data_IF_595129570587
#
_entry.id   IF_595129570587
#
_cell.length_a   1.000
_cell.length_b   1.000
_cell.length_c   1.000
_cell.angle_alpha   90.00
_cell.angle_beta   90.00
_cell.angle_gamma   90.00
#
_symmetry.space_group_name_H-M   'P 1'
#
loop_
_entity.id
_entity.type
_entity.pdbx_description
1 polymer ?
#
# COMPACT_ATOMS: atom_id res chain seq x y z
N UNK A 1 -30.23 44.12 -18.29
CA UNK A 1 -30.16 42.56 -18.23
C UNK A 1 -28.92 42.66 -17.42
N UNK A 2 -29.38 41.76 -16.31
CA UNK A 2 -28.42 41.39 -15.43
C UNK A 2 -28.94 40.49 -14.26
N UNK A 3 -29.30 38.84 -14.48
CA UNK A 3 -29.04 38.15 -13.61
C UNK A 3 -28.33 36.50 -13.87
N UNK A 4 -28.19 36.48 -15.13
CA UNK A 4 -28.01 35.08 -15.82
C UNK A 4 -26.71 34.28 -15.21
N UNK A 5 -25.57 35.75 -15.11
CA UNK A 5 -24.41 34.93 -14.64
C UNK A 5 -24.19 34.88 -12.68
N UNK A 6 -25.33 34.89 -11.75
CA UNK A 6 -24.92 34.45 -10.70
C UNK A 6 -25.52 33.46 -10.65
N UNK A 7 -26.44 32.68 -11.69
CA UNK A 7 -27.16 31.38 -11.23
C UNK A 7 -25.99 30.12 -11.16
N UNK A 8 -25.32 30.45 -12.80
CA UNK A 8 -24.25 29.45 -13.06
C UNK A 8 -22.96 28.70 -12.11
N UNK A 9 -22.89 30.45 -11.04
CA UNK A 9 -21.82 30.07 -10.35
C UNK A 9 -22.67 29.03 -9.15
N UNK A 10 -23.47 29.32 -8.37
CA UNK A 10 -24.33 29.10 -7.32
C UNK A 10 -24.45 27.37 -7.98
N UNK A 11 -24.63 27.17 -8.93
CA UNK A 11 -24.88 25.90 -9.70
C UNK A 11 -23.34 25.21 -9.27
N UNK A 12 -22.10 26.00 -9.99
CA UNK A 12 -21.11 25.01 -10.07
C UNK A 12 -20.90 24.62 -8.67
N UNK A 13 -21.19 25.56 -7.50
CA UNK A 13 -20.51 25.12 -6.19
C UNK A 13 -21.53 23.78 -5.50
N UNK A 14 -22.78 23.78 -6.03
CA UNK A 14 -23.47 22.58 -5.52
C UNK A 14 -23.14 21.16 -6.13
N UNK A 15 -22.59 21.53 -7.33
CA UNK A 15 -22.57 20.40 -7.87
C UNK A 15 -20.84 19.59 -7.39
N UNK A 16 -19.80 20.46 -7.21
CA UNK A 16 -18.54 20.22 -6.57
C UNK A 16 -19.14 19.24 -5.00
N UNK A 17 -20.39 20.41 -4.08
CA UNK A 17 -20.72 19.93 -2.89
C UNK A 17 -21.46 18.37 -2.98
N UNK A 18 -21.77 17.98 -4.13
CA UNK A 18 -22.55 16.42 -4.05
C UNK A 18 -21.12 15.24 -4.37
N UNK A 19 -20.56 15.98 -4.97
CA UNK A 19 -19.35 14.88 -5.13
C UNK A 19 -18.70 14.01 -4.40
N UNK A 20 -18.59 15.39 -3.25
CA UNK A 20 -17.57 15.08 -2.32
C UNK A 20 -19.12 14.31 -1.01
N UNK A 21 -19.72 15.16 -0.97
CA UNK A 21 -20.95 14.06 -0.37
C UNK A 21 -21.07 12.51 -0.45
N UNK A 22 -20.97 12.26 -1.84
CA UNK A 22 -20.88 11.34 -2.68
C UNK A 22 -20.04 9.98 -2.36
N UNK A 23 -18.55 10.39 -2.04
CA UNK A 23 -17.66 10.19 -1.31
C UNK A 23 -17.47 9.45 -0.36
N UNK A 24 -18.26 10.59 0.29
CA UNK A 24 -18.27 10.51 2.15
C UNK A 24 -19.44 9.09 2.41
N UNK A 25 -20.13 9.67 1.83
CA UNK A 25 -21.43 8.44 2.44
C UNK A 25 -21.24 7.36 1.57
N UNK A 26 -20.32 6.45 0.20
CA UNK A 26 -19.64 5.19 -0.45
C UNK A 26 -19.04 4.83 0.60
N UNK A 27 -18.08 5.94 1.40
CA UNK A 27 -17.05 5.27 2.05
C UNK A 27 -17.78 4.57 3.65
N UNK A 28 -18.43 5.74 4.11
CA UNK A 28 -19.26 5.07 5.77
C UNK A 28 -20.15 3.67 5.37
N UNK A 29 -20.91 3.60 4.37
CA UNK A 29 -21.85 2.48 3.90
C UNK A 29 -21.09 1.58 3.62
N UNK A 30 -19.78 1.51 2.60
CA UNK A 30 -19.02 0.58 2.83
C UNK A 30 -18.33 -0.33 3.83
N UNK A 31 -17.58 0.85 4.95
CA UNK A 31 -17.33 0.48 5.92
C UNK A 31 -18.11 -0.42 7.14
N UNK A 32 -19.43 0.36 7.34
CA UNK A 32 -20.74 -0.27 7.62
C UNK A 32 -20.93 -1.78 7.36
N UNK A 33 -20.86 -1.77 5.57
CA UNK A 33 -21.25 -3.11 5.54
C UNK A 33 -20.57 -4.07 5.95
N UNK A 34 -18.73 -3.78 5.82
CA UNK A 34 -18.13 -4.85 6.20
C UNK A 34 -18.22 -5.02 7.66
N UNK A 35 -18.55 -4.51 8.72
CA UNK A 35 -18.64 -4.37 10.02
C UNK A 35 -20.01 -5.03 10.27
N UNK A 36 -21.39 -5.11 9.80
CA UNK A 36 -22.29 -5.18 9.92
C UNK A 36 -22.09 -7.08 9.90
N UNK A 37 -21.41 -7.43 8.57
CA UNK A 37 -21.27 -9.03 7.98
C UNK A 37 -20.46 -9.38 9.13
N UNK A 38 -19.27 -8.88 9.19
CA UNK A 38 -18.40 -9.29 10.39
C UNK A 38 -18.74 -10.56 10.86
N UNK A 39 -18.50 -11.69 11.63
CA UNK A 39 -18.67 -12.76 12.54
C UNK A 39 -17.51 -13.03 12.72
N UNK A 40 -17.52 -13.36 14.08
CA UNK A 40 -16.32 -14.23 14.83
C UNK A 40 -15.42 -15.49 14.07
N UNK A 41 -13.75 -15.64 13.96
CA UNK A 41 -13.53 -16.12 13.72
C UNK A 41 -13.63 -18.06 14.43
N UNK A 42 -13.85 -18.05 15.50
CA UNK A 42 -14.25 -19.12 16.02
C UNK A 42 -15.67 -19.43 15.91
N UNK A 43 -16.97 -18.49 15.94
CA UNK A 43 -18.17 -19.09 15.15
C UNK A 43 -18.33 -19.01 13.09
N UNK A 44 -17.41 -18.82 13.01
CA UNK A 44 -17.23 -19.22 11.58
C UNK A 44 -16.67 -20.57 11.45
N UNK A 45 -15.83 -20.64 12.28
CA UNK A 45 -15.13 -22.03 11.98
C UNK A 45 -16.27 -23.59 12.23
N UNK A 46 -17.34 -23.18 13.21
CA UNK A 46 -18.01 -23.92 13.79
C UNK A 46 -19.28 -24.25 12.27
N UNK A 47 -19.26 -23.57 11.08
CA UNK A 47 -19.87 -23.60 10.76
C UNK A 47 -19.53 -23.59 9.06
N UNK A 48 -18.32 -23.41 8.22
CA UNK A 48 -17.76 -23.54 7.34
C UNK A 48 -17.34 -24.59 7.19
N UNK A 49 -17.93 -24.73 5.23
CA UNK A 49 -17.67 -26.24 5.05
C UNK A 49 -16.09 -26.60 4.37
N UNK A 50 -15.73 -25.30 3.68
CA UNK A 50 -14.46 -25.30 3.11
C UNK A 50 -13.43 -25.46 3.68
N UNK A 51 -12.62 -26.79 3.27
CA UNK A 51 -11.35 -26.91 4.29
C UNK A 51 -10.49 -25.85 4.36
N UNK A 52 -10.03 -25.61 3.24
CA UNK A 52 -9.08 -24.75 2.94
C UNK A 52 -9.25 -23.59 3.27
N UNK A 53 -10.66 -22.60 3.68
CA UNK A 53 -11.00 -21.11 4.16
C UNK A 53 -10.54 -21.72 5.99
N UNK A 54 -11.13 -22.81 6.30
CA UNK A 54 -11.18 -23.12 7.84
C UNK A 54 -9.99 -22.87 8.16
N UNK A 55 -8.66 -24.35 7.49
CA UNK A 55 -7.37 -24.13 7.72
C UNK A 55 -6.89 -22.72 7.66
N UNK A 56 -6.96 -21.67 6.41
CA UNK A 56 -6.74 -20.46 6.52
C UNK A 56 -7.03 -19.44 8.10
N UNK A 57 -8.64 -19.78 8.73
CA UNK A 57 -9.09 -18.67 9.50
C UNK A 57 -8.07 -19.41 10.72
N UNK A 58 -8.27 -20.40 10.83
CA UNK A 58 -6.79 -21.23 12.06
C UNK A 58 -5.36 -20.85 12.00
N UNK A 59 -4.85 -20.65 10.68
CA UNK A 59 -3.79 -19.60 10.90
C UNK A 59 -3.49 -18.10 10.68
N UNK A 60 -4.79 -17.53 10.53
CA UNK A 60 -4.64 -16.34 10.98
C UNK A 60 -5.05 -15.97 12.36
N UNK A 61 -6.17 -16.56 13.39
CA UNK A 61 -5.77 -16.55 14.52
C UNK A 61 -4.39 -16.63 15.24
N UNK A 62 -3.30 -17.99 14.87
CA UNK A 62 -2.23 -17.89 15.04
C UNK A 62 -1.36 -16.64 14.82
N UNK A 63 -1.11 -16.35 13.85
CA UNK A 63 -0.56 -15.22 13.01
C UNK A 63 -0.79 -13.74 13.96
N UNK A 64 -2.04 -13.33 14.47
CA UNK A 64 -2.94 -12.54 14.87
C UNK A 64 -2.30 -12.59 16.57
N UNK A 65 -2.18 -13.68 16.76
CA UNK A 65 -1.52 -13.80 18.28
C UNK A 65 -0.23 -13.85 18.47
N UNK A 66 0.48 -14.24 17.53
CA UNK A 66 2.10 -13.70 17.08
C UNK A 66 2.31 -12.61 16.64
N UNK A 67 1.55 -11.44 16.26
CA UNK A 67 1.94 -10.22 15.78
C UNK A 67 2.02 -9.75 17.40
N UNK A 68 0.77 -9.63 18.35
CA UNK A 68 1.05 -9.37 19.68
C UNK A 68 1.59 -9.28 20.74
N UNK A 69 2.29 -10.82 20.58
CA UNK A 69 2.90 -11.50 21.95
C UNK A 69 4.11 -11.33 21.54
N UNK A 70 4.69 -11.77 20.19
CA UNK A 70 6.23 -11.24 19.57
C UNK A 70 6.79 -10.37 19.12
N UNK A 71 5.71 -9.55 18.56
CA UNK A 71 5.98 -8.08 17.60
C UNK A 71 5.71 -6.69 18.57
N UNK A 72 4.80 -7.27 19.47
CA UNK A 72 4.55 -5.87 20.27
C UNK A 72 3.13 -5.12 19.53
N UNK A 73 2.76 -5.43 18.38
CA UNK A 73 1.89 -4.83 17.89
C UNK A 73 0.33 -4.89 18.56
N UNK A 74 -0.63 -3.59 18.13
CA UNK A 74 -1.55 -3.46 18.87
C UNK A 74 -2.23 -4.84 19.57
N UNK A 75 -2.55 -5.28 20.56
CA UNK A 75 -3.61 -6.14 21.01
C UNK A 75 -5.41 -5.62 21.16
N UNK A 76 -5.71 -5.90 19.69
CA UNK A 76 -7.05 -5.73 19.77
C UNK A 76 -8.14 -6.75 19.26
N UNK A 77 -8.85 -6.29 18.91
CA UNK A 77 -10.60 -6.99 18.22
C UNK A 77 -9.72 -7.23 16.26
N UNK A 78 -9.12 -6.72 15.62
CA UNK A 78 -8.85 -6.74 14.43
C UNK A 78 -8.37 -8.10 14.25
N UNK A 79 -8.37 -8.37 12.86
CA UNK A 79 -8.36 -10.10 12.41
C UNK A 79 -8.81 -11.01 13.14
N UNK A 80 -9.66 -11.01 14.25
CA UNK A 80 -10.50 -11.92 15.03
C UNK A 80 -11.92 -11.62 14.58
N UNK A 81 -11.94 -11.44 13.41
CA UNK A 81 -13.55 -11.92 12.74
C UNK A 81 -13.14 -12.02 11.27
N UNK A 82 -14.30 -12.58 10.48
CA UNK A 82 -14.34 -12.54 9.23
C UNK A 82 -15.72 -11.81 8.73
N UNK A 83 -14.94 -11.32 7.32
CA UNK A 83 -16.43 -10.76 6.61
C UNK A 83 -16.19 -11.28 5.18
N UNK A 84 -17.31 -12.21 4.27
CA UNK A 84 -17.20 -12.58 3.41
C UNK A 84 -17.82 -11.27 2.55
N UNK A 85 -16.95 -11.16 1.21
CA UNK A 85 -17.24 -10.23 0.76
C UNK A 85 -17.58 -10.87 -0.74
N UNK A 86 -17.96 -10.60 -1.77
CA UNK A 86 -18.54 -10.83 -3.44
C UNK A 86 -17.62 -10.29 -4.44
N UNK A 87 -16.11 -10.19 -4.13
CA UNK A 87 -15.47 -8.94 -4.76
C UNK A 87 -13.96 -9.03 -4.68
N UNK A 88 -13.21 -9.27 -5.49
CA UNK A 88 -11.35 -9.12 -5.06
C UNK A 88 -10.95 -8.35 -4.65
N UNK A 89 -11.32 -7.15 -4.15
CA UNK A 89 -10.72 -6.57 -3.43
C UNK A 89 -11.62 -5.78 -2.88
N UNK A 90 -11.70 -5.37 -1.53
CA UNK A 90 -12.16 -4.50 -0.48
C UNK A 90 -12.41 -2.80 -0.94
N UNK A 91 -11.55 -1.80 -1.60
CA UNK A 91 -11.28 -0.81 -2.08
C UNK A 91 -10.35 -1.29 -3.67
N UNK A 92 -10.53 0.34 -4.19
CA UNK A 92 -9.64 0.65 -5.47
C UNK A 92 -9.36 1.85 -5.41
N UNK A 93 -7.94 1.64 -5.27
CA UNK A 93 -6.91 2.69 -5.02
C UNK A 93 -6.78 3.89 -6.18
N UNK A 94 -7.46 5.09 -6.69
CA UNK A 94 -7.02 5.98 -7.43
C UNK A 94 -5.91 6.86 -7.19
N UNK A 95 -4.51 6.97 -8.38
CA UNK A 95 -3.50 7.36 -8.38
C UNK A 95 -3.62 8.16 -9.47
N UNK A 96 -3.08 9.86 -9.76
CA UNK A 96 -2.75 10.09 -10.83
C UNK A 96 -1.52 11.08 -10.79
N UNK A 97 -0.83 11.66 -11.34
CA UNK A 97 0.51 11.94 -11.65
C UNK A 97 0.40 12.78 -12.72
N UNK A 98 1.12 14.16 -12.97
CA UNK A 98 1.32 14.75 -14.54
C UNK A 98 2.24 13.83 -15.07
N UNK A 99 1.75 13.93 -16.57
CA UNK A 99 2.28 13.22 -17.68
C UNK A 99 3.56 13.48 -17.81
N UNK A 100 4.46 14.10 -17.35
CA UNK A 100 5.94 13.83 -17.46
C UNK A 100 6.48 14.72 -16.30
N UNK A 101 6.00 13.90 -14.51
CA UNK A 101 6.20 13.56 -13.61
C UNK A 101 5.51 12.86 -12.39
N UNK A 102 6.57 12.63 -11.44
CA UNK A 102 6.08 11.49 -10.54
C UNK A 102 5.48 11.84 -9.72
N UNK A 103 5.52 13.83 -9.25
CA UNK A 103 4.67 14.24 -8.36
C UNK A 103 3.22 13.54 -8.19
N UNK A 104 2.57 12.78 -6.81
CA UNK A 104 1.56 12.42 -7.03
C UNK A 104 0.16 13.07 -6.89
N UNK A 105 -0.39 13.39 -7.11
CA UNK A 105 -2.02 14.41 -6.60
C UNK A 105 -1.89 13.57 -5.14
N UNK A 106 -2.51 14.50 -4.31
CA UNK A 106 -3.02 14.35 -3.11
C UNK A 106 -4.59 15.07 -3.03
N UNK A 107 -4.95 13.94 -1.79
CA UNK A 107 -6.27 13.97 -1.20
C UNK A 107 -6.47 14.29 -0.07
N UNK A 108 -6.90 15.06 0.36
CA UNK A 108 -6.94 15.73 2.33
C UNK A 108 -8.41 15.07 2.57
N UNK A 109 -8.17 14.59 4.04
CA UNK A 109 -8.92 13.97 4.68
C UNK A 109 -9.16 14.04 6.25
N UNK A 110 -10.22 14.66 6.98
CA UNK A 110 -10.31 15.11 8.29
C UNK A 110 -9.00 14.30 9.20
N UNK A 111 -9.42 12.92 8.72
CA UNK A 111 -8.19 12.00 9.55
C UNK A 111 -7.15 11.65 9.29
N UNK A 112 -7.25 11.10 7.79
CA UNK A 112 -6.09 10.93 7.13
C UNK A 112 -4.97 11.21 6.85
N UNK A 113 -5.29 13.06 6.70
CA UNK A 113 -4.56 14.08 6.15
C UNK A 113 -4.85 14.11 4.89
N UNK A 114 -3.15 14.42 4.51
CA UNK A 114 -3.28 14.67 3.02
C UNK A 114 -2.29 13.07 2.68
N UNK A 115 -3.02 12.31 1.68
CA UNK A 115 -2.58 10.89 1.25
C UNK A 115 -2.59 11.41 -0.18
N UNK A 116 -1.87 10.08 -1.20
CA UNK A 116 -1.42 10.71 -2.62
C UNK A 116 -2.37 9.31 -3.39
N UNK A 117 -3.33 8.95 -2.74
CA UNK A 117 -4.60 7.93 -3.54
C UNK A 117 -6.16 8.87 -2.91
N UNK A 118 -7.26 8.34 -3.24
CA UNK A 118 -8.49 8.09 -3.33
C UNK A 118 -8.92 6.55 -3.38
N UNK A 119 -9.64 6.64 -2.04
CA UNK A 119 -10.02 5.00 -2.19
C UNK A 119 -11.70 5.08 -2.15
N UNK A 120 -12.15 3.99 -3.07
CA UNK A 120 -13.22 3.69 -3.01
C UNK A 120 -13.70 2.12 -3.18
N UNK A 121 -14.97 1.93 -2.45
CA UNK A 121 -15.56 0.42 -1.95
C UNK A 121 -16.20 0.20 -3.94
N UNK A 122 -16.27 0.73 -4.74
CA UNK A 122 -16.97 0.22 -5.64
C UNK A 122 -16.01 0.66 -6.45
N UNK A 123 -15.54 -0.70 -7.84
CA UNK A 123 -14.82 -0.22 -8.96
C UNK A 123 -14.75 0.61 -9.97
N UNK A 124 -16.50 0.46 -10.24
CA UNK A 124 -17.37 1.60 -11.01
C UNK A 124 -16.98 2.99 -10.75
N UNK A 125 -16.90 3.55 -9.01
CA UNK A 125 -16.64 4.66 -8.85
C UNK A 125 -14.94 5.63 -9.39
N UNK A 126 -13.95 4.12 -8.75
CA UNK A 126 -12.63 4.06 -8.50
C UNK A 126 -12.44 4.91 -10.22
N UNK A 127 -13.32 3.95 -11.40
CA UNK A 127 -12.83 4.04 -12.72
C UNK A 127 -13.56 5.17 -13.13
N UNK A 128 -14.37 5.79 -12.64
CA UNK A 128 -15.14 6.97 -13.10
C UNK A 128 -14.15 8.33 -12.75
N UNK A 129 -14.00 8.20 -11.41
CA UNK A 129 -12.59 9.53 -11.20
C UNK A 129 -11.30 9.24 -12.07
N UNK A 130 -10.91 7.90 -12.46
CA UNK A 130 -9.63 7.75 -13.27
C UNK A 130 -10.19 8.41 -14.15
N UNK A 131 -11.19 8.18 -14.81
CA UNK A 131 -11.38 8.91 -15.94
C UNK A 131 -11.75 10.32 -16.25
N UNK A 132 -12.21 10.97 -15.22
CA UNK A 132 -11.90 12.40 -14.92
C UNK A 132 -10.66 12.89 -14.74
N UNK A 133 -9.83 11.97 -14.07
CA UNK A 133 -8.10 12.61 -14.03
C UNK A 133 -7.77 12.35 -15.30
N UNK A 134 -7.78 11.36 -16.26
CA UNK A 134 -7.54 11.34 -17.22
C UNK A 134 -7.70 11.96 -18.80
N UNK A 135 -8.94 12.39 -18.44
CA UNK A 135 -9.59 13.48 -19.83
C UNK A 135 -8.89 14.85 -19.21
N UNK A 136 -8.34 14.75 -18.06
CA UNK A 136 -7.49 16.50 -17.42
C UNK A 136 -5.79 16.28 -18.25
N UNK A 137 -5.54 15.22 -18.77
CA UNK A 137 -4.37 14.64 -19.10
C UNK A 137 -3.53 14.26 -18.15
N UNK A 138 -3.77 13.81 -16.77
CA UNK A 138 -3.07 12.92 -15.78
C UNK A 138 -2.89 11.46 -16.75
N UNK A 139 -1.77 10.98 -15.88
CA UNK A 139 -1.20 9.28 -15.99
C UNK A 139 -2.16 9.28 -14.73
N UNK A 140 -2.79 7.91 -14.93
CA UNK A 140 -4.28 7.85 -13.64
C UNK A 140 -3.54 5.98 -13.46
N UNK A 141 -3.72 5.46 -11.82
CA UNK A 141 -4.03 4.27 -12.16
C UNK A 141 -4.81 4.16 -11.24
N UNK A 142 -5.23 2.41 -11.12
CA UNK A 142 -6.60 1.90 -10.44
C UNK A 142 -5.99 0.82 -9.44
N UNK A 143 -5.25 0.63 -8.41
CA UNK A 143 -4.47 -0.26 -7.70
C UNK A 143 -6.17 -1.00 -7.04
N UNK A 144 -6.73 -2.12 -6.96
CA UNK A 144 -7.10 -3.09 -5.89
C UNK A 144 -6.67 -3.16 -4.62
N UNK A 145 -6.78 -3.02 -3.67
CA UNK A 145 -6.70 -3.42 -2.27
C UNK A 145 -7.35 -4.65 -1.49
N UNK A 146 -6.62 -5.41 -1.05
CA UNK A 146 -6.96 -6.59 -1.01
C UNK A 146 -7.59 -6.67 0.64
N UNK A 147 -6.97 -5.79 1.18
CA UNK A 147 -6.82 -5.10 2.97
C UNK A 147 -6.91 -3.52 2.75
N UNK A 148 -7.05 -3.42 4.26
CA UNK A 148 -6.68 -2.45 4.75
C UNK A 148 -7.12 -1.68 6.01
N UNK A 149 -5.94 -0.61 7.05
CA UNK A 149 -6.99 -0.32 8.35
C UNK A 149 -7.40 0.61 7.92
N UNK A 150 -8.18 0.85 9.02
CA UNK A 150 -9.05 1.45 9.91
C UNK A 150 -8.45 2.77 11.03
N UNK A 151 -6.88 2.18 10.89
CA UNK A 151 -6.27 2.69 11.91
C UNK A 151 -6.18 2.30 13.39
N UNK A 152 -7.22 1.73 13.82
CA UNK A 152 -7.92 1.33 14.56
C UNK A 152 -8.83 1.65 15.51
N UNK A 153 -9.71 2.43 14.42
CA UNK A 153 -11.13 3.09 14.96
C UNK A 153 -11.86 1.78 14.90
N UNK A 154 -11.69 1.15 13.73
CA UNK A 154 -12.72 -0.14 14.06
C UNK A 154 -11.97 -0.88 13.91
N UNK A 155 -12.00 -2.39 14.54
CA UNK A 155 -11.87 -3.91 14.74
C UNK A 155 -11.92 -4.79 12.58
N UNK A 156 -10.65 -4.14 12.48
CA UNK A 156 -10.58 -4.11 10.78
C UNK A 156 -10.84 -5.81 10.77
N UNK A 157 -11.78 -6.79 10.06
CA UNK A 157 -12.04 -7.68 10.02
C UNK A 157 -10.70 -8.56 9.14
N UNK A 158 -11.06 -10.23 9.36
CA UNK A 158 -10.21 -11.14 7.78
C UNK A 158 -11.55 -10.98 6.86
N UNK A 159 -10.60 -10.44 5.47
CA UNK A 159 -11.62 -10.61 4.31
C UNK A 159 -11.52 -11.54 3.63
N UNK A 160 -12.74 -11.95 3.14
CA UNK A 160 -12.31 -13.04 1.82
C UNK A 160 -11.60 -12.83 0.58
N UNK A 161 -11.28 -11.72 0.46
CA UNK A 161 -10.50 -10.82 -0.66
C UNK A 161 -9.28 -11.65 -0.40
N UNK A 162 -8.50 -11.88 0.56
CA UNK A 162 -7.09 -12.29 0.66
C UNK A 162 -6.71 -13.81 1.74
N UNK A 163 -8.17 -14.20 1.96
CA UNK A 163 -8.30 -15.58 2.94
C UNK A 163 -7.24 -16.32 2.22
N UNK A 164 -7.43 -16.85 1.31
CA UNK A 164 -6.75 -17.93 0.21
C UNK A 164 -5.65 -17.67 0.19
N UNK A 165 -4.67 -16.46 0.50
CA UNK A 165 -3.27 -16.29 -0.35
C UNK A 165 -2.54 -17.26 0.83
N UNK A 166 -1.51 -17.20 -0.21
CA UNK A 166 -0.31 -17.83 1.02
C UNK A 166 -0.12 -17.60 2.71
N UNK A 167 0.47 -18.56 3.35
CA UNK A 167 0.66 -18.06 4.50
C UNK A 167 1.25 -16.55 5.22
N UNK A 168 2.54 -16.72 4.30
CA UNK A 168 3.29 -15.70 4.33
C UNK A 168 3.13 -14.16 4.07
N UNK A 169 1.96 -14.18 3.16
CA UNK A 169 1.41 -13.22 2.59
C UNK A 169 -0.17 -12.81 3.47
N UNK A 170 -0.53 -13.68 4.06
CA UNK A 170 -1.41 -13.25 4.94
C UNK A 170 -0.70 -12.65 6.54
N UNK A 171 0.40 -12.90 6.69
CA UNK A 171 0.69 -12.66 7.65
C UNK A 171 1.13 -11.19 7.31
N UNK A 172 2.05 -11.20 6.33
CA UNK A 172 2.56 -10.03 5.66
C UNK A 172 1.29 -8.94 6.09
N UNK A 173 0.49 -9.00 5.44
CA UNK A 173 -1.12 -8.05 5.26
C UNK A 173 -1.20 -7.68 6.89
N UNK A 174 -1.39 -8.66 7.49
CA UNK A 174 -1.72 -8.49 9.09
C UNK A 174 -0.96 -7.86 9.59
N UNK A 175 0.75 -7.98 9.86
CA UNK A 175 1.63 -6.88 10.43
C UNK A 175 1.70 -5.93 9.76
N UNK A 176 1.61 -5.33 8.46
CA UNK A 176 1.59 -4.08 7.84
C UNK A 176 0.43 -3.38 8.73
N UNK A 177 -0.84 -3.80 8.85
CA UNK A 177 -2.15 -3.15 8.85
C UNK A 177 -2.02 -2.76 10.29
N UNK A 178 -1.51 -3.83 10.95
CA UNK A 178 -1.50 -3.51 12.55
C UNK A 178 -0.28 -2.36 12.46
N UNK A 179 0.77 -2.33 12.19
CA UNK A 179 1.73 -1.59 12.29
C UNK A 179 0.89 -0.17 11.78
N UNK A 180 0.27 0.35 10.94
CA UNK A 180 -0.46 1.74 10.44
C UNK A 180 -1.29 1.59 12.07
N UNK A 181 -1.81 0.91 13.01
CA UNK A 181 -3.23 0.86 14.11
C UNK A 181 -1.84 1.57 15.42
N UNK A 182 -0.22 0.70 15.49
CA UNK A 182 0.71 1.04 16.01
C UNK A 182 0.98 2.68 16.25
N UNK A 183 1.27 2.98 14.64
CA UNK A 183 1.92 4.74 14.46
C UNK A 183 1.62 5.02 13.32
N UNK A 184 0.85 5.93 13.31
CA UNK A 184 0.11 6.49 11.88
C UNK A 184 1.28 8.34 11.72
N UNK A 185 1.64 8.83 10.90
CA UNK A 185 2.42 9.98 10.83
C UNK A 185 1.37 10.72 9.91
N UNK A 186 0.54 12.18 10.49
CA UNK A 186 -0.94 12.51 9.61
C UNK A 186 0.38 13.32 8.20
N UNK A 187 -0.78 13.49 6.98
CA UNK A 187 0.05 14.30 5.92
C UNK A 187 1.36 13.41 5.09
N UNK A 188 1.68 12.33 5.77
CA UNK A 188 3.09 11.69 5.52
C UNK A 188 2.82 10.19 4.81
N UNK A 189 2.11 10.11 3.62
CA UNK A 189 2.00 8.58 3.13
C UNK A 189 3.05 7.69 2.71
N UNK A 190 4.39 8.45 2.26
CA UNK A 190 5.35 7.13 2.09
C UNK A 190 6.29 7.07 3.69
N UNK A 191 6.68 7.68 4.30
CA UNK A 191 6.60 7.70 6.04
C UNK A 191 5.95 6.74 6.32
N UNK A 192 4.59 6.46 6.48
CA UNK A 192 4.07 5.45 6.93
C UNK A 192 3.69 4.13 6.28
N UNK A 193 3.83 4.23 4.88
CA UNK A 193 4.08 2.85 4.07
C UNK A 193 5.27 2.40 4.30
N UNK A 194 6.07 2.48 4.44
CA UNK A 194 7.45 2.59 4.19
C UNK A 194 8.23 1.84 5.73
N UNK A 195 7.43 2.55 6.63
CA UNK A 195 7.12 2.20 8.02
C UNK A 195 6.85 0.67 8.36
N UNK A 196 5.82 1.14 7.54
CA UNK A 196 4.62 -0.46 7.82
C UNK A 196 5.25 -1.96 7.05
N UNK A 197 5.81 -1.63 5.67
CA UNK A 197 6.56 -2.42 5.27
C UNK A 197 7.84 -3.37 5.89
N UNK A 198 8.41 -1.81 6.45
CA UNK A 198 9.47 -2.28 7.34
C UNK A 198 9.34 -3.39 9.05
N UNK A 199 7.85 -3.25 9.33
CA UNK A 199 7.67 -3.99 10.57
C UNK A 199 6.84 -4.96 9.75
N UNK A 200 6.74 -5.02 8.83
CA UNK A 200 6.24 -6.14 8.22
C UNK A 200 7.06 -7.35 7.24
N UNK A 201 8.14 -6.78 7.26
CA UNK A 201 9.46 -7.62 6.07
C UNK A 201 10.12 -8.34 7.44
N UNK A 202 10.51 -7.59 9.29
CA UNK A 202 10.96 -7.88 10.37
C UNK A 202 10.52 -8.86 10.76
N UNK A 203 8.88 -8.71 10.94
CA UNK A 203 7.59 -9.76 11.63
C UNK A 203 7.28 -11.08 10.87
N UNK A 204 7.58 -10.69 9.70
CA UNK A 204 7.66 -11.94 8.98
C UNK A 204 8.67 -12.80 9.00
N UNK A 205 9.85 -12.12 9.16
CA UNK A 205 11.40 -12.97 8.96
C UNK A 205 11.15 -13.82 10.41
N UNK A 206 11.17 -13.16 11.74
CA UNK A 206 10.91 -13.37 13.11
C UNK A 206 9.74 -14.78 13.19
N UNK A 207 8.23 -14.61 12.16
CA UNK A 207 7.22 -15.41 12.38
C UNK A 207 7.86 -17.04 11.23
N UNK A 208 8.44 -16.73 10.25
CA UNK A 208 9.20 -17.79 9.52
C UNK A 208 10.06 -18.37 10.60
N UNK A 209 10.88 -17.91 11.21
CA UNK A 209 11.63 -18.80 12.23
C UNK A 209 11.27 -19.25 13.61
N UNK A 210 9.89 -18.84 13.69
CA UNK A 210 9.75 -19.77 14.89
C UNK A 210 8.70 -20.73 14.14
N UNK A 211 8.41 -20.77 12.53
CA UNK A 211 7.48 -22.02 12.41
C UNK A 211 8.32 -23.43 12.07
N UNK A 212 9.77 -23.13 11.71
CA UNK A 212 10.61 -24.30 11.72
C UNK A 212 10.13 -24.92 10.40
N UNK A 213 9.47 -24.09 9.26
CA UNK A 213 9.26 -24.67 7.93
C UNK A 213 9.69 -24.78 6.93
N UNK A 214 10.98 -25.84 6.54
CA UNK A 214 11.70 -25.93 5.43
C UNK A 214 10.68 -25.54 4.01
N UNK A 215 9.88 -25.85 3.94
CA UNK A 215 8.69 -25.09 2.94
C UNK A 215 8.03 -24.31 2.63
N UNK A 216 8.03 -23.72 3.68
CA UNK A 216 7.23 -22.35 3.74
C UNK A 216 8.35 -21.59 3.66
N UNK A 217 9.64 -21.46 4.36
CA UNK A 217 10.79 -20.84 3.99
C UNK A 217 11.37 -20.55 2.17
N UNK A 218 11.54 -21.67 2.07
CA UNK A 218 11.40 -21.81 0.42
C UNK A 218 10.73 -21.37 -0.83
N UNK A 219 9.22 -21.27 -0.32
CA UNK A 219 8.25 -20.81 -0.96
C UNK A 219 8.17 -19.09 -0.25
N UNK A 220 8.58 -18.77 0.59
CA UNK A 220 9.16 -16.96 0.37
C UNK A 220 10.17 -16.33 0.65
N UNK A 221 11.11 -17.21 0.24
CA UNK A 221 12.68 -16.87 -0.52
C UNK A 221 11.93 -17.14 -2.34
N UNK A 222 11.75 -17.82 -2.74
CA UNK A 222 10.80 -17.77 -4.27
C UNK A 222 10.22 -15.89 -4.18
N UNK A 223 9.26 -16.06 -3.36
CA UNK A 223 8.30 -15.02 -3.88
C UNK A 223 9.27 -13.85 -3.80
N UNK A 224 10.40 -13.30 -2.56
CA UNK A 224 10.81 -12.48 -2.35
C UNK A 224 11.65 -12.37 -3.67
N UNK A 225 12.29 -13.16 -3.94
CA UNK A 225 13.09 -13.08 -5.42
C UNK A 225 12.71 -12.28 -6.85
N UNK A 226 10.76 -12.74 -6.79
CA UNK A 226 10.01 -12.43 -7.89
C UNK A 226 10.02 -10.80 -7.03
N UNK A 227 9.56 -10.54 -6.45
CA UNK A 227 9.03 -8.99 -5.49
C UNK A 227 10.61 -8.41 -5.34
N UNK A 228 11.78 -8.78 -5.29
CA UNK A 228 12.94 -7.80 -5.51
C UNK A 228 12.69 -7.87 -7.14
N UNK A 229 12.96 -8.43 -8.24
CA UNK A 229 13.17 -8.16 -9.30
C UNK A 229 12.09 -7.53 -10.00
N UNK A 230 11.07 -7.26 -9.59
CA UNK A 230 9.76 -6.35 -9.61
C UNK A 230 10.27 -4.97 -9.41
N UNK A 231 10.21 -4.87 -7.76
CA UNK A 231 10.89 -3.94 -7.40
C UNK A 231 11.92 -3.23 -8.53
N UNK A 232 12.78 -3.66 -8.47
CA UNK A 232 13.82 -3.40 -8.85
C UNK A 232 13.54 -2.56 -10.84
N UNK A 233 12.88 -3.50 -11.03
CA UNK A 233 12.27 -2.82 -12.21
C UNK A 233 11.63 -1.67 -12.48
N UNK A 234 10.40 -1.38 -12.18
CA UNK A 234 10.30 -0.37 -11.43
C UNK A 234 10.87 1.10 -11.00
N UNK A 235 12.26 0.55 -10.26
CA UNK A 235 13.02 1.51 -9.66
C UNK A 235 13.96 1.81 -10.94
N UNK A 236 14.54 0.88 -11.80
CA UNK A 236 15.18 1.53 -13.16
C UNK A 236 14.38 2.07 -13.90
N UNK A 237 13.27 1.99 -13.95
CA UNK A 237 12.19 2.72 -15.41
C UNK A 237 12.23 4.20 -14.33
N UNK A 238 11.32 3.97 -13.53
CA UNK A 238 11.74 5.15 -12.59
C UNK A 238 12.48 6.22 -12.52
N UNK A 239 13.90 5.68 -12.32
CA UNK A 239 15.04 6.62 -12.49
C UNK A 239 15.68 7.26 -14.15
N UNK A 240 15.21 6.08 -14.47
CA UNK A 240 15.20 6.54 -15.87
C UNK A 240 14.70 7.65 -16.77
N UNK A 241 13.58 7.11 -16.51
CA UNK A 241 12.32 8.32 -16.32
C UNK A 241 12.37 9.97 -15.55
N UNK A 242 12.72 9.98 -14.44
CA UNK A 242 12.98 11.14 -13.78
C UNK A 242 14.44 12.07 -14.38
N UNK A 243 15.50 10.91 -15.03
CA UNK A 243 16.09 12.11 -15.54
C UNK A 243 16.05 12.30 -16.97
N UNK A 244 15.05 11.42 -17.09
CA UNK A 244 14.44 12.22 -19.03
C UNK A 244 13.48 13.75 -18.84
N UNK A 245 12.59 13.44 -17.83
CA UNK A 245 11.70 14.60 -17.59
C UNK A 245 12.22 15.58 -16.92
N UNK A 246 13.44 15.60 -16.28
CA UNK A 246 14.70 16.57 -16.05
C UNK A 246 15.21 17.25 -16.90
N UNK A 247 15.43 16.44 -18.42
CA UNK A 247 16.49 17.08 -19.12
C UNK A 247 15.84 18.28 -20.05
N UNK A 248 16.25 19.41 -20.69
CA UNK A 248 16.23 20.76 -21.69
C UNK A 248 15.52 19.74 -22.74
N UNK A 249 15.39 18.61 -23.10
CA UNK A 249 13.65 18.22 -23.74
C UNK A 249 12.80 18.97 -23.99
N UNK A 250 12.30 18.71 -25.54
CA UNK A 250 10.81 19.40 -25.62
C UNK A 250 9.39 17.79 -25.37
N UNK A 251 8.48 18.75 -24.78
CA UNK A 251 7.64 17.51 -23.97
C UNK A 251 7.37 16.42 -24.70
N UNK A 252 7.60 16.69 -26.47
CA UNK A 252 6.96 15.74 -27.31
C UNK A 252 8.19 14.68 -27.92
N UNK A 253 10.02 15.18 -27.41
CA UNK A 253 10.56 14.05 -27.13
C UNK A 253 10.44 13.42 -25.62
N UNK A 254 10.37 13.74 -24.83
CA UNK A 254 10.19 13.09 -23.17
C UNK A 254 8.63 12.41 -23.28
N UNK A 255 7.09 12.64 -24.13
CA UNK A 255 6.51 11.83 -23.92
C UNK A 255 7.08 10.33 -25.05
N UNK A 256 7.47 10.58 -25.92
CA UNK A 256 8.23 9.58 -26.98
C UNK A 256 9.02 8.47 -26.50
N UNK A 257 9.98 8.98 -25.07
CA UNK A 257 11.40 8.50 -24.66
C UNK A 257 10.18 7.74 -23.44
N UNK A 258 9.52 8.44 -23.00
CA UNK A 258 8.55 7.55 -22.13
C UNK A 258 7.84 6.60 -22.63
N UNK A 259 7.31 6.60 -23.56
CA UNK A 259 6.48 5.29 -24.12
C UNK A 259 7.73 4.24 -24.68
N UNK A 260 8.64 4.73 -25.04
CA UNK A 260 9.80 3.36 -25.43
C UNK A 260 10.23 3.27 -23.48
N UNK A 261 10.62 3.73 -22.52
CA UNK A 261 10.94 3.42 -21.14
C UNK A 261 9.53 2.33 -21.07
N UNK A 262 8.19 2.17 -21.01
CA UNK A 262 7.20 1.58 -20.62
C UNK A 262 7.63 0.58 -21.32
N UNK A 263 7.58 0.57 -22.80
CA UNK A 263 7.79 -0.96 -23.72
C UNK A 263 9.02 -2.08 -22.91
N UNK A 264 10.05 -1.12 -22.81
CA UNK A 264 11.11 -1.68 -22.55
C UNK A 264 10.76 -2.49 -21.08
N UNK A 265 10.35 -1.39 -20.35
CA UNK A 265 10.11 -2.64 -18.63
C UNK A 265 9.13 -3.60 -18.76
N UNK A 266 7.44 -3.69 -20.00
CA UNK A 266 7.11 -4.59 -20.29
C UNK A 266 7.75 -5.99 -21.14
N UNK A 267 8.82 -5.59 -22.32
CA UNK A 267 9.61 -6.73 -22.40
C UNK A 267 10.70 -7.39 -21.42
N UNK A 268 11.11 -6.40 -20.54
CA UNK A 268 11.85 -7.18 -19.35
C UNK A 268 11.14 -7.93 -18.49
N UNK A 269 9.83 -7.46 -18.18
CA UNK A 269 9.12 -8.04 -17.37
C UNK A 269 8.24 -9.56 -17.77
N UNK A 270 8.15 -9.33 -18.80
CA UNK A 270 7.74 -10.82 -19.67
C UNK A 270 9.22 -11.62 -20.07
N UNK A 271 10.20 -11.06 -20.32
CA UNK A 271 11.76 -11.97 -19.87
C UNK A 271 11.69 -12.53 -18.43
N UNK A 272 11.76 -11.54 -17.24
CA UNK A 272 11.43 -12.56 -15.85
C UNK A 272 10.65 -13.10 -15.54
N UNK A 273 9.22 -13.22 -16.52
CA UNK A 273 8.38 -14.16 -15.99
C UNK A 273 8.70 -15.94 -16.07
N UNK A 274 9.38 -15.17 -17.74
CA UNK A 274 9.54 -16.62 -18.23
C UNK A 274 10.58 -17.44 -17.15
N UNK A 275 11.84 -16.48 -16.76
CA UNK A 275 12.71 -16.95 -16.00
C UNK A 275 12.21 -17.80 -14.87
N UNK A 276 11.02 -17.42 -14.21
CA UNK A 276 10.33 -17.78 -13.33
C UNK A 276 9.31 -18.74 -13.37
N UNK A 277 9.31 -19.24 -14.61
CA UNK A 277 8.72 -20.88 -14.78
C UNK A 277 7.02 -20.27 -15.01
N UNK A 278 6.81 -19.17 -15.29
CA UNK A 278 5.13 -18.39 -15.66
C UNK A 278 4.29 -17.91 -14.69
N UNK A 279 5.66 -17.18 -13.81
CA UNK A 279 4.69 -16.64 -12.57
C UNK A 279 4.18 -15.63 -12.96
N UNK A 280 2.35 -15.52 -12.32
CA UNK A 280 1.78 -14.61 -13.04
C UNK A 280 1.29 -13.42 -11.94
N UNK A 281 1.70 -13.33 -11.26
CA UNK A 281 1.09 -12.34 -10.32
C UNK A 281 1.49 -11.17 -10.25
N UNK A 282 2.05 -10.32 -11.36
CA UNK A 282 2.27 -9.06 -11.85
C UNK A 282 1.87 -8.84 -13.03
N UNK A 283 1.29 -10.34 -13.94
CA UNK A 283 0.34 -9.78 -15.25
C UNK A 283 -0.97 -8.73 -15.10
N UNK A 284 -1.98 -8.85 -13.66
CA UNK A 284 -2.74 -7.86 -13.68
C UNK A 284 -2.20 -6.30 -13.95
N UNK A 285 -1.48 -5.90 -13.33
CA UNK A 285 -0.62 -4.79 -12.80
C UNK A 285 0.02 -3.96 -14.48
N UNK A 286 0.51 -5.40 -15.24
CA UNK A 286 1.24 -4.87 -16.35
C UNK A 286 -0.43 -4.44 -17.31
N UNK A 287 -1.32 -5.81 -17.23
CA UNK A 287 -2.61 -5.37 -18.15
C UNK A 287 -2.84 -4.40 -17.97
N UNK A 288 -2.97 -3.16 -17.06
CA UNK A 288 -3.54 -2.05 -17.07
C UNK A 288 -2.74 -1.03 -17.99
N UNK A 289 -1.42 -1.13 -18.51
CA UNK A 289 -0.89 -0.07 -18.90
C UNK A 289 -0.07 0.55 -18.24
N UNK A 290 1.28 0.37 -17.78
CA UNK A 290 2.28 1.03 -16.49
C UNK A 290 2.20 2.38 -16.77
N UNK A 291 2.39 3.05 -16.22
CA UNK A 291 2.75 4.75 -16.60
C UNK A 291 3.14 5.28 -15.51
N UNK A 292 3.05 6.25 -15.06
CA UNK A 292 3.46 6.98 -13.79
C UNK A 292 2.77 7.11 -12.70
N UNK A 293 1.61 6.94 -12.62
CA UNK A 293 1.03 7.01 -11.59
C UNK A 293 1.27 5.09 -10.97
N UNK A 294 0.83 4.65 -11.24
CA UNK A 294 1.59 3.31 -11.45
C UNK A 294 3.00 3.07 -10.72
N UNK A 295 4.10 3.50 -11.41
CA UNK A 295 5.35 3.59 -11.10
C UNK A 295 5.23 4.37 -8.95
N UNK A 296 4.56 5.57 -9.32
CA UNK A 296 4.24 6.57 -8.27
C UNK A 296 3.81 5.64 -7.18
N UNK A 297 2.69 4.83 -7.08
CA UNK A 297 1.76 4.06 -6.64
C UNK A 297 2.83 2.98 -5.59
N UNK A 298 3.71 1.88 -6.48
CA UNK A 298 5.23 1.67 -5.97
C UNK A 298 5.73 2.06 -5.02
N UNK A 299 6.45 3.49 -5.61
CA UNK A 299 7.38 3.93 -4.74
C UNK A 299 6.45 4.52 -3.57
N UNK A 300 5.31 4.66 -3.10
CA UNK A 300 5.03 4.51 -1.73
C UNK A 300 4.83 3.66 -0.58
N UNK A 301 5.40 2.87 -1.04
CA UNK A 301 5.71 1.59 -0.19
C UNK A 301 7.11 1.15 0.03
N UNK A 302 8.37 1.73 -0.85
CA UNK A 302 9.73 1.36 -1.05
C UNK A 302 10.27 2.38 -0.43
N UNK A 303 10.26 3.90 -0.58
CA UNK A 303 11.02 4.85 -0.82
C UNK A 303 12.38 4.62 0.70
N UNK A 304 11.12 4.81 1.82
CA UNK A 304 12.24 4.93 2.74
C UNK A 304 12.50 3.62 4.05
N UNK A 305 12.18 2.50 3.11
CA UNK A 305 12.33 1.30 4.27
C UNK A 305 13.65 0.78 4.43
N UNK A 306 14.70 1.13 3.54
CA UNK A 306 16.04 1.05 3.77
C UNK A 306 16.68 1.75 5.20
N UNK A 307 16.03 3.15 5.19
CA UNK A 307 16.45 3.82 6.02
C UNK A 307 15.33 2.99 7.70
N UNK A 308 14.39 2.66 7.41
CA UNK A 308 13.70 2.02 8.67
C UNK A 308 14.13 0.88 8.65
N UNK A 309 14.83 -0.15 7.78
CA UNK A 309 15.34 -0.78 8.46
C UNK A 309 17.06 -0.78 8.63
N UNK A 310 17.65 0.88 8.30
CA UNK A 310 18.99 0.90 9.20
C UNK A 310 18.98 1.73 10.88
N UNK A 311 17.79 1.97 10.88
CA UNK A 311 16.92 2.83 12.34
C UNK A 311 16.79 1.82 13.12
N UNK A 312 16.31 0.04 12.57
CA UNK A 312 15.92 -0.85 13.39
C UNK A 312 17.08 -1.49 13.94
N UNK A 313 17.99 -1.36 12.85
CA UNK A 313 19.49 -2.04 12.76
C UNK A 313 20.16 -1.88 13.86
N UNK A 314 19.97 0.00 14.25
CA UNK A 314 20.82 0.85 15.11
C UNK A 314 19.88 0.75 15.87
N UNK A 315 19.05 0.20 16.44
CA UNK A 315 18.34 -0.08 18.06
C UNK A 315 18.54 -1.82 18.10
N UNK A 316 19.67 -2.25 17.65
CA UNK A 316 19.76 -3.47 17.81
C UNK A 316 18.68 -4.61 17.42
N UNK A 317 17.69 -4.37 16.79
CA UNK A 317 16.41 -5.39 16.28
C UNK A 317 15.75 -5.49 17.30
N UNK A 318 16.24 -4.16 18.12
CA UNK A 318 14.75 -4.95 19.25
C UNK A 318 13.25 -3.62 18.86
N UNK A 319 12.37 -4.37 18.64
CA UNK A 319 11.23 -3.92 18.36
C UNK A 319 10.13 -2.37 19.02
N UNK A 320 10.29 -2.68 20.63
CA UNK A 320 9.86 -1.90 21.42
C UNK A 320 10.75 -0.58 21.30
N UNK A 321 11.78 -0.52 20.81
CA UNK A 321 12.89 0.50 20.85
C UNK A 321 12.82 1.19 19.42
N UNK A 322 12.79 0.08 18.43
CA UNK A 322 11.92 0.86 17.22
C UNK A 322 11.14 1.74 17.06
N UNK A 323 10.04 0.86 17.78
CA UNK A 323 8.85 1.53 17.82
C UNK A 323 8.60 3.24 18.70
N UNK A 324 9.42 3.07 19.52
CA UNK A 324 9.62 4.11 20.16
C UNK A 324 10.36 5.26 19.75
N UNK A 325 11.38 4.85 19.00
CA UNK A 325 11.78 6.12 17.70
C UNK A 325 11.49 6.51 16.95
N UNK A 326 10.80 5.16 16.11
CA UNK A 326 10.11 5.76 15.04
C UNK A 326 8.87 7.13 15.65
N UNK A 327 8.39 6.62 16.69
CA UNK A 327 6.93 7.30 17.33
C UNK A 327 7.20 8.84 17.83
N UNK A 328 9.11 9.14 18.35
CA UNK A 328 9.19 10.36 18.20
C UNK A 328 9.71 11.18 16.49
N UNK A 329 9.94 10.08 15.86
CA UNK A 329 10.20 10.76 14.08
C UNK A 329 8.43 11.53 14.12
N UNK A 330 7.74 10.60 14.28
CA UNK A 330 6.36 10.70 13.53
C UNK A 330 5.87 12.08 14.31
N UNK A 331 5.88 12.46 15.39
CA UNK A 331 5.81 13.65 16.01
C UNK A 331 6.76 15.15 15.80
N UNK A 332 7.74 14.67 14.90
CA UNK A 332 8.17 16.14 13.76
C UNK A 332 7.47 16.63 13.14
N UNK A 333 7.17 17.94 12.52
CA UNK A 333 7.24 18.31 11.53
C UNK A 333 7.75 17.39 10.36
N UNK A 334 7.32 17.31 9.02
CA UNK A 334 7.88 16.32 7.55
C UNK A 334 8.80 16.66 7.71
N UNK A 335 9.54 17.97 7.17
CA UNK A 335 10.98 18.41 7.32
C UNK A 335 11.61 18.01 7.69
N UNK A 336 11.50 17.99 8.98
CA UNK A 336 12.40 17.79 10.04
C UNK A 336 12.45 16.01 10.25
N UNK A 337 11.10 15.63 10.31
CA UNK A 337 11.14 14.01 9.82
C UNK A 337 12.09 12.97 9.22
N UNK A 338 12.15 13.73 7.71
CA UNK A 338 12.52 13.51 7.06
C UNK A 338 14.25 13.74 6.97
N UNK A 339 15.00 14.46 7.67
CA UNK A 339 16.09 14.98 7.79
C UNK A 339 16.63 13.89 8.85
N UNK A 340 16.00 13.49 9.85
CA UNK A 340 16.26 12.56 11.03
C UNK A 340 16.18 11.42 10.66
N UNK A 341 15.24 11.12 10.00
CA UNK A 341 15.18 9.68 9.77
C UNK A 341 16.77 9.23 8.33
N UNK A 342 16.68 10.71 7.72
CA UNK A 342 17.87 10.28 6.47
C UNK A 342 18.97 10.63 7.85
N UNK A 343 19.43 10.99 8.81
CA UNK A 343 20.67 10.78 9.71
C UNK A 343 20.93 9.58 10.60
N UNK A 344 19.23 8.77 11.22
CA UNK A 344 19.60 7.81 11.34
C UNK A 344 19.70 6.69 11.05
N UNK A 345 20.23 7.08 9.15
CA UNK A 345 19.90 6.02 8.69
C UNK A 345 22.10 5.63 7.98
N UNK A 346 22.27 6.74 7.88
CA UNK A 346 23.60 7.76 7.65
C UNK A 346 24.89 7.08 8.59
N UNK A 347 24.24 7.33 10.19
CA UNK A 347 25.52 6.64 11.05
C UNK A 347 26.42 5.69 11.21
N UNK A 348 26.24 4.91 9.84
CA UNK A 348 26.86 3.66 10.22
C UNK A 348 28.66 3.56 9.11
N UNK A 349 28.60 4.80 8.50
CA UNK A 349 29.37 4.97 6.96
C UNK A 349 30.96 5.19 8.09
N UNK A 350 31.25 6.32 9.28
CA UNK A 350 31.86 6.56 9.77
C UNK A 350 32.45 5.54 11.09
N UNK A 351 31.96 4.40 11.42
CA UNK A 351 32.29 3.20 12.68
C UNK A 351 33.21 2.05 12.46
N UNK A 352 33.26 1.70 10.92
CA UNK A 352 33.81 0.52 10.74
C UNK A 352 35.13 0.35 10.17
N UNK A 353 35.99 1.10 11.04
CA UNK A 353 37.78 0.70 11.34
C UNK A 353 37.71 1.12 12.65
N UNK A 354 38.52 -0.06 13.05
CA UNK A 354 40.11 -0.22 13.02
C UNK A 354 40.07 -1.57 12.81
#
# INVERSE_FOLDING_TARGET
MKPLASLGFAAAFLLAGCSTAEFYWQGITGQIDLLVRAQSIPSVLEKIRDPIVKRKLERVLAIRDYASRELGLPQNASYRRYTEIDRRFVLWNVFATPPLSFEAQQWCFPIAGCVNYRGYFAEKDARAEAARLAAKGDDVYVGGVPAYSTLGYFSDPMLSSFVRYPDTEIARLIFHELAHQLLYAKDDTVFNESYAVSVEEEGLRRWLASQHDLDLDRQFETGERYRATFRALVERTRAKLEKLYASDLSDEVKRAGKAEAFEAMREEYEAAKRAWGGFSAYDYWFAQGPNNASLAAVGLYTQKVPQFQALLAAEGGDLPRFYARVKALASLPKTEREMALAAASGGRSSRASP
#
